data_IF_791464402881
#
_entry.id   IF_791464402881
#
_cell.length_a   1.000
_cell.length_b   1.000
_cell.length_c   1.000
_cell.angle_alpha   90.00
_cell.angle_beta   90.00
_cell.angle_gamma   90.00
#
_symmetry.space_group_name_H-M   'P 1'
#
loop_
_entity.id
_entity.type
_entity.pdbx_description
1 polymer ?
#
# COMPACT_ATOMS: atom_id res chain seq x y z
N UNK A 1 -18.30 26.34 -24.83
CA UNK A 1 -16.63 25.49 -24.43
C UNK A 1 -16.54 26.09 -23.00
N UNK A 2 -17.40 24.76 -22.42
CA UNK A 2 -16.85 25.48 -20.86
C UNK A 2 -15.46 24.16 -20.71
N UNK A 3 -14.45 25.19 -20.60
CA UNK A 3 -12.95 25.29 -20.50
C UNK A 3 -13.00 24.65 -18.75
N UNK A 4 -13.45 23.01 -18.38
CA UNK A 4 -13.09 22.68 -17.50
C UNK A 4 -12.33 22.38 -16.74
N UNK A 5 -11.49 22.43 -15.44
CA UNK A 5 -9.91 22.05 -15.52
C UNK A 5 -10.52 20.56 -15.36
N UNK A 6 -9.17 19.96 -15.72
CA UNK A 6 -9.25 18.37 -15.32
C UNK A 6 -8.85 17.82 -13.96
N UNK A 7 -9.66 17.41 -13.31
CA UNK A 7 -10.35 16.98 -12.05
C UNK A 7 -9.07 16.57 -11.46
N UNK A 8 -8.05 16.63 -10.46
CA UNK A 8 -7.02 16.09 -10.11
C UNK A 8 -7.09 15.39 -8.83
N UNK A 9 -6.50 14.66 -8.44
CA UNK A 9 -6.09 13.95 -7.27
C UNK A 9 -4.33 14.22 -6.61
N UNK A 10 -4.18 14.40 -5.32
CA UNK A 10 -3.14 13.80 -4.74
C UNK A 10 -3.43 13.22 -3.73
N UNK A 11 -2.37 11.91 -3.58
CA UNK A 11 -2.06 11.10 -2.34
C UNK A 11 -1.21 11.09 -1.77
N UNK A 12 -0.75 10.54 -0.50
CA UNK A 12 0.08 10.17 0.08
C UNK A 12 0.68 9.12 0.71
N UNK A 13 1.36 8.51 0.33
CA UNK A 13 1.52 6.97 1.16
C UNK A 13 2.83 7.03 1.92
N UNK A 14 2.68 6.89 3.45
CA UNK A 14 3.77 7.07 3.93
C UNK A 14 4.13 5.76 4.89
N UNK A 15 3.75 4.70 4.80
CA UNK A 15 3.48 3.85 4.91
C UNK A 15 3.86 2.43 4.49
N UNK A 16 4.53 1.34 4.63
CA UNK A 16 4.50 0.16 3.45
C UNK A 16 4.21 -1.23 4.48
N UNK A 17 3.03 -1.05 5.49
CA UNK A 17 2.45 -1.98 5.63
C UNK A 17 1.66 -3.25 4.74
N UNK A 18 1.07 -3.75 4.85
CA UNK A 18 0.37 -4.60 3.76
C UNK A 18 -1.18 -4.07 3.99
N UNK A 19 -1.95 -3.35 5.37
CA UNK A 19 -2.65 -2.85 5.16
C UNK A 19 -2.84 -1.44 4.91
N UNK A 20 -1.12 -0.39 4.77
CA UNK A 20 -1.59 0.91 4.37
C UNK A 20 -1.26 0.75 3.14
N UNK A 21 -0.21 -0.26 2.52
CA UNK A 21 0.14 -0.52 1.13
C UNK A 21 -1.60 -0.78 0.17
N UNK A 22 -2.72 -0.67 0.02
CA UNK A 22 -4.00 -0.80 -0.71
C UNK A 22 -4.88 0.38 -0.90
N UNK A 23 -4.71 0.73 0.22
CA UNK A 23 -5.70 2.58 0.04
C UNK A 23 -5.05 3.33 -0.99
N UNK A 24 -3.58 3.83 -1.44
CA UNK A 24 -3.36 4.67 -2.23
C UNK A 24 -3.70 4.07 -3.59
N UNK A 25 -3.20 2.47 -3.63
CA UNK A 25 -3.51 2.10 -4.99
C UNK A 25 -4.84 2.04 -5.60
N UNK A 26 -5.72 1.71 -4.85
CA UNK A 26 -7.17 1.04 -4.85
C UNK A 26 -7.64 2.91 -4.90
N UNK A 27 -7.42 3.86 -4.27
CA UNK A 27 -7.95 5.57 -4.40
C UNK A 27 -7.61 5.76 -5.80
N UNK A 28 -6.07 5.37 -6.39
CA UNK A 28 -5.67 6.04 -7.27
C UNK A 28 -6.03 5.36 -8.84
N UNK A 29 -6.26 3.95 -8.72
CA UNK A 29 -6.64 3.35 -9.52
C UNK A 29 -8.37 3.71 -9.81
N UNK A 30 -9.09 3.88 -8.82
CA UNK A 30 -10.41 4.48 -8.67
C UNK A 30 -11.08 5.89 -9.46
N UNK A 31 -9.16 6.60 -9.07
CA UNK A 31 -9.80 8.00 -9.96
C UNK A 31 -9.28 8.51 -10.87
N UNK A 32 -8.34 7.86 -11.05
CA UNK A 32 -8.04 7.38 -13.16
C UNK A 32 -8.79 6.49 -13.73
N UNK A 33 -10.01 5.71 -13.37
CA UNK A 33 -11.28 5.17 -14.14
C UNK A 33 -12.24 6.17 -13.85
N UNK A 34 -12.29 7.18 -12.93
CA UNK A 34 -13.35 8.48 -13.00
C UNK A 34 -12.61 9.89 -14.03
N UNK A 35 -11.87 9.25 -15.00
CA UNK A 35 -11.14 10.39 -15.86
C UNK A 35 -10.39 11.67 -15.06
N UNK A 36 -9.79 11.25 -13.91
CA UNK A 36 -8.72 12.58 -12.88
C UNK A 36 -7.43 11.97 -13.02
N UNK A 37 -6.91 13.28 -13.02
CA UNK A 37 -5.33 13.40 -13.29
C UNK A 37 -4.48 13.08 -11.92
N UNK A 38 -4.06 11.60 -11.42
CA UNK A 38 -3.63 11.34 -10.22
C UNK A 38 -1.94 11.55 -9.99
N UNK A 39 -1.78 11.49 -8.81
CA UNK A 39 -0.47 11.68 -8.49
C UNK A 39 -0.01 11.29 -6.94
N UNK A 40 0.51 10.12 -6.59
CA UNK A 40 0.48 9.51 -5.28
C UNK A 40 2.12 9.90 -5.33
N UNK A 41 2.14 10.62 -4.17
CA UNK A 41 3.78 10.83 -3.46
C UNK A 41 3.81 9.96 -2.11
N UNK A 42 4.88 9.15 -2.46
CA UNK A 42 5.43 7.85 -1.33
C UNK A 42 7.01 9.10 -0.83
N UNK A 43 6.56 8.48 0.64
CA UNK A 43 7.36 9.24 1.76
C UNK A 43 7.42 8.38 2.45
N UNK A 44 8.51 8.48 3.48
CA UNK A 44 9.23 7.32 4.81
C UNK A 44 8.73 6.31 4.33
N UNK A 45 8.32 5.22 4.96
CA UNK A 45 8.17 3.54 4.57
C UNK A 45 7.36 3.33 3.40
N UNK A 46 6.53 4.33 3.18
CA UNK A 46 5.52 3.99 1.58
C UNK A 46 6.41 3.82 0.54
N UNK A 47 7.61 4.46 0.82
CA UNK A 47 8.95 4.39 -0.67
C UNK A 47 9.17 2.63 -0.70
N UNK A 48 8.99 1.94 0.10
CA UNK A 48 8.75 0.44 0.37
C UNK A 48 7.88 -0.12 -1.00
N UNK A 49 6.97 0.61 -1.50
CA UNK A 49 5.84 0.29 -2.10
C UNK A 49 6.23 0.15 -3.68
N UNK A 50 7.00 1.27 -3.82
CA UNK A 50 8.15 1.18 -4.94
C UNK A 50 9.00 0.56 -5.36
N UNK A 51 9.75 -0.11 -4.89
CA UNK A 51 10.66 -1.36 -5.11
C UNK A 51 10.73 -2.07 -5.70
N UNK A 52 11.42 -3.02 -6.69
CA UNK A 52 11.37 -3.97 -7.12
C UNK A 52 10.46 -5.19 -6.68
N UNK A 53 10.58 -5.58 -5.53
CA UNK A 53 10.57 -6.56 -4.64
C UNK A 53 9.43 -5.79 -3.90
N UNK A 54 8.30 -6.12 -3.61
CA UNK A 54 7.60 -5.40 -2.29
C UNK A 54 6.90 -6.78 -1.38
N UNK A 55 7.91 -6.81 -0.30
CA UNK A 55 8.18 -7.23 0.38
C UNK A 55 6.81 -6.84 1.74
N UNK A 56 5.28 -6.21 1.62
CA UNK A 56 4.94 -5.48 2.46
C UNK A 56 4.56 -7.14 3.23
N UNK A 57 3.95 -6.85 5.03
CA UNK A 57 3.78 -7.49 5.56
C UNK A 57 2.46 -6.84 6.37
N UNK A 58 1.97 -7.94 7.40
CA UNK A 58 0.74 -7.05 8.32
C UNK A 58 1.57 -6.34 9.51
N UNK A 59 1.42 -5.20 9.49
CA UNK A 59 1.92 -4.38 11.03
C UNK A 59 2.34 -5.20 12.24
N UNK A 60 3.00 -5.63 12.71
CA UNK A 60 2.78 -6.68 14.39
C UNK A 60 2.09 -6.24 15.20
N UNK A 61 1.78 -4.77 15.08
CA UNK A 61 0.64 -4.53 16.00
C UNK A 61 -0.88 -4.48 16.03
N UNK A 62 -0.92 -5.35 15.06
CA UNK A 62 -2.12 -5.67 14.60
C UNK A 62 -3.15 -3.93 14.66
N UNK A 63 -4.19 -3.95 13.72
CA UNK A 63 -5.28 -2.81 14.16
C UNK A 63 -6.28 -3.05 15.03
N UNK A 64 -5.85 -2.72 16.53
CA UNK A 64 -6.75 -3.21 17.43
C UNK A 64 -8.45 -2.42 17.78
N UNK A 65 -8.55 -1.63 16.43
CA UNK A 65 -10.01 -1.69 15.94
C UNK A 65 -10.82 -2.99 15.51
N UNK A 66 -10.13 -3.74 14.95
CA UNK A 66 -10.64 -5.10 14.58
C UNK A 66 -10.13 -6.16 15.08
N UNK A 67 -10.67 -6.88 16.03
CA UNK A 67 -9.79 -8.02 16.44
C UNK A 67 -10.04 -9.32 15.12
N UNK A 68 -8.65 -9.93 15.13
CA UNK A 68 -8.76 -10.70 14.49
C UNK A 68 -9.66 -12.05 14.28
N UNK A 69 -10.15 -11.89 13.08
CA UNK A 69 -11.08 -13.23 12.66
C UNK A 69 -9.95 -14.71 11.93
N UNK A 70 -10.37 -15.92 12.03
CA UNK A 70 -10.05 -17.11 11.78
C UNK A 70 -10.24 -16.46 9.89
N UNK A 71 -9.38 -16.95 9.47
CA UNK A 71 -9.77 -16.86 7.64
C UNK A 71 -10.23 -17.92 7.15
N UNK A 72 -10.17 -19.30 7.99
CA UNK A 72 -10.57 -20.82 7.19
C UNK A 72 -11.41 -21.40 8.31
N UNK A 73 -12.18 -22.35 8.16
CA UNK A 73 -12.84 -23.39 8.73
C UNK A 73 -14.68 -23.41 8.39
N UNK A 74 -15.24 -23.82 9.31
CA UNK A 74 -16.75 -23.92 9.27
C UNK A 74 -17.39 -22.32 9.57
N UNK A 75 -18.42 -21.62 8.30
CA UNK A 75 -18.96 -20.24 8.58
C UNK A 75 -19.04 -20.19 10.28
N UNK A 76 -19.30 -20.95 11.16
CA UNK A 76 -19.53 -20.75 12.68
C UNK A 76 -17.89 -20.31 13.49
N UNK A 77 -17.22 -21.22 12.87
CA UNK A 77 -15.84 -20.47 13.49
C UNK A 77 -15.24 -19.66 13.07
N UNK A 78 -15.65 -19.14 11.44
CA UNK A 78 -15.18 -17.88 11.36
C UNK A 78 -15.07 -16.89 11.77
N UNK A 79 -16.69 -16.76 12.74
CA UNK A 79 -17.15 -15.61 13.49
C UNK A 79 -16.47 -15.18 14.74
N UNK A 80 -15.92 -16.06 14.98
CA UNK A 80 -15.19 -16.24 16.78
C UNK A 80 -14.17 -15.32 16.36
N UNK A 81 -14.63 -14.48 17.34
CA UNK A 81 -12.64 -13.24 17.81
C UNK A 81 -12.47 -14.14 18.67
N UNK A 82 -11.14 -13.96 18.34
CA UNK A 82 -10.01 -13.86 19.32
C UNK A 82 -9.87 -13.60 20.60
N UNK A 83 -9.77 -14.12 21.71
CA UNK A 83 -9.73 -13.36 23.19
C UNK A 83 -8.85 -12.81 23.55
N UNK A 84 -7.32 -12.89 22.87
CA UNK A 84 -6.37 -12.84 23.26
C UNK A 84 -5.74 -10.94 22.45
N UNK A 85 -5.59 -9.91 23.44
CA UNK A 85 -4.99 -8.85 22.94
C UNK A 85 -3.94 -9.17 21.79
N UNK A 86 -4.16 -8.57 20.57
CA UNK A 86 -3.17 -8.88 19.71
C UNK A 86 -1.75 -8.15 19.57
N UNK A 87 -1.60 -7.50 20.94
CA UNK A 87 -0.05 -7.32 21.13
C UNK A 87 0.33 -8.15 21.53
N UNK A 88 -0.13 -9.55 22.14
CA UNK A 88 0.51 -10.11 22.83
C UNK A 88 0.75 -11.53 21.26
N UNK A 89 -0.27 -11.43 20.53
CA UNK A 89 0.35 -11.90 19.36
C UNK A 89 1.02 -11.63 18.66
N UNK A 90 1.42 -10.16 18.52
CA UNK A 90 2.62 -9.56 17.28
C UNK A 90 3.87 -10.17 18.02
N UNK A 91 3.50 -10.50 19.32
CA UNK A 91 4.94 -10.54 19.39
C UNK A 91 5.93 -12.28 19.48
N UNK A 92 4.86 -12.54 18.73
CA UNK A 92 5.52 -14.51 18.92
C UNK A 92 6.08 -14.64 17.54
N UNK A 93 7.25 -14.76 17.79
CA UNK A 93 8.12 -15.12 16.78
C UNK A 93 7.78 -15.43 15.43
N UNK A 94 7.70 -15.19 14.31
CA UNK A 94 6.74 -16.41 13.13
C UNK A 94 5.16 -15.83 12.63
N UNK A 95 4.75 -14.69 13.77
CA UNK A 95 3.35 -14.55 14.03
C UNK A 95 3.04 -13.57 12.50
N UNK A 96 3.95 -12.69 12.13
CA UNK A 96 3.67 -12.05 11.25
C UNK A 96 3.98 -12.33 10.04
N UNK A 97 5.09 -13.20 9.59
CA UNK A 97 4.58 -14.07 8.44
C UNK A 97 3.88 -14.99 8.27
N UNK A 98 2.90 -15.49 9.00
CA UNK A 98 1.91 -16.55 9.23
C UNK A 98 0.50 -15.35 8.92
N UNK A 99 0.65 -14.88 10.01
CA UNK A 99 -0.18 -13.91 9.36
C UNK A 99 -1.17 -12.94 8.21
N UNK A 100 0.65 -12.50 7.78
CA UNK A 100 0.57 -12.02 5.89
C UNK A 100 0.42 -13.19 5.22
N UNK A 101 0.78 -14.17 5.38
CA UNK A 101 -0.07 -15.54 4.42
C UNK A 101 -1.06 -15.78 4.35
N UNK A 102 -1.78 -15.79 5.73
CA UNK A 102 -3.31 -16.02 5.68
C UNK A 102 -3.90 -14.78 5.00
N UNK A 103 -3.84 -13.70 5.30
CA UNK A 103 -4.25 -12.02 4.57
C UNK A 103 -4.06 -12.42 2.83
N UNK A 104 -2.95 -12.53 2.51
CA UNK A 104 -3.04 -12.69 1.13
C UNK A 104 -3.67 -13.39 0.62
N UNK A 105 -3.66 -14.97 1.15
CA UNK A 105 -4.91 -15.89 1.04
C UNK A 105 -6.03 -15.73 1.12
N UNK A 106 -6.52 -14.96 2.10
CA UNK A 106 -7.80 -14.56 2.21
C UNK A 106 -8.00 -13.64 0.79
N UNK A 107 -6.77 -12.49 0.80
CA UNK A 107 -7.31 -11.55 -0.16
C UNK A 107 -7.53 -11.76 -2.10
N UNK A 108 -6.34 -13.36 -2.11
CA UNK A 108 -6.83 -14.17 -2.96
C UNK A 108 -7.93 -14.75 -3.44
N UNK A 109 -8.55 -15.35 -2.54
CA UNK A 109 -9.97 -15.90 -2.08
C UNK A 109 -11.04 -14.75 -2.38
N UNK A 110 -10.70 -13.77 -2.09
CA UNK A 110 -12.12 -12.64 -2.44
C UNK A 110 -11.81 -11.98 -3.95
N UNK A 111 -10.31 -12.40 -4.83
CA UNK A 111 -10.65 -11.58 -6.16
C UNK A 111 -10.22 -10.72 -6.19
N UNK A 112 -9.60 -9.94 -4.55
CA UNK A 112 -9.17 -8.95 -4.27
C UNK A 112 -7.36 -9.01 -5.47
N UNK A 113 -7.00 -8.18 -5.84
CA UNK A 113 -5.82 -8.08 -6.53
C UNK A 113 -4.48 -7.90 -5.95
N UNK A 114 -3.16 -8.51 -5.78
CA UNK A 114 -2.27 -7.30 -4.94
C UNK A 114 -1.87 -6.35 -5.13
N UNK A 115 -0.72 -5.81 -4.21
CA UNK A 115 -0.63 -5.01 -4.35
C UNK A 115 0.28 -5.03 -5.29
N UNK A 116 0.94 -5.42 -6.11
CA UNK A 116 1.75 -5.61 -7.67
C UNK A 116 0.78 -5.12 -8.38
N UNK A 117 0.21 -5.88 -8.56
CA UNK A 117 -1.14 -5.96 -9.94
C UNK A 117 -1.88 -5.01 -9.77
N UNK A 118 -2.14 -3.81 -8.30
CA UNK A 118 -2.39 -2.48 -8.07
C UNK A 118 -1.35 -1.64 -8.59
N UNK A 119 -0.33 -1.68 -8.26
CA UNK A 119 0.54 -0.90 -9.06
C UNK A 119 0.69 -0.62 -10.29
N UNK A 120 0.79 -1.46 -10.84
CA UNK A 120 0.89 -2.00 -12.37
C UNK A 120 -0.06 -1.31 -13.16
N UNK A 121 -1.36 -1.58 -12.44
CA UNK A 121 -3.07 -0.84 -13.36
C UNK A 121 -2.40 0.44 -12.95
N UNK A 122 -2.11 1.12 -11.64
CA UNK A 122 -1.93 2.33 -11.84
C UNK A 122 -1.12 2.91 -12.43
N UNK A 123 0.22 2.19 -12.59
CA UNK A 123 1.45 2.78 -14.16
C UNK A 123 0.81 2.90 -15.26
N UNK A 124 0.39 1.71 -15.27
CA UNK A 124 -0.34 1.52 -16.90
C UNK A 124 -2.03 3.04 -17.27
N UNK A 125 -2.51 2.95 -15.90
CA UNK A 125 -3.13 4.28 -16.08
C UNK A 125 -2.63 5.27 -16.12
N UNK A 126 -1.70 5.47 -16.35
CA UNK A 126 -0.84 7.20 -16.04
C UNK A 126 -1.10 7.31 -14.60
N UNK A 127 -0.90 7.07 -13.99
CA UNK A 127 -1.17 7.69 -12.45
C UNK A 127 0.50 8.04 -12.22
N UNK A 128 0.54 9.05 -11.85
CA UNK A 128 2.45 9.67 -11.05
C UNK A 128 2.79 8.90 -10.02
N UNK A 129 3.71 8.53 -10.07
CA UNK A 129 4.32 8.02 -8.76
C UNK A 129 5.88 8.53 -8.70
N UNK A 130 5.41 9.55 -7.28
CA UNK A 130 6.59 9.95 -6.95
C UNK A 130 7.20 10.04 -5.72
N UNK A 131 8.39 9.63 -5.81
CA UNK A 131 9.05 9.38 -4.60
C UNK A 131 10.24 10.08 -3.96
N UNK A 132 9.81 10.41 -2.73
CA UNK A 132 10.73 11.66 -1.98
C UNK A 132 12.09 11.12 -1.48
N UNK A 133 12.80 12.66 -2.58
CA UNK A 133 14.01 12.30 -2.55
C UNK A 133 14.47 12.52 -1.20
N UNK A 134 13.74 13.28 -0.45
CA UNK A 134 15.10 13.80 1.02
C UNK A 134 14.66 12.20 1.69
N UNK A 135 13.47 11.84 2.20
CA UNK A 135 13.17 10.17 2.47
C UNK A 135 14.19 9.09 1.76
N UNK A 136 14.77 9.16 0.61
CA UNK A 136 15.51 8.66 0.25
C UNK A 136 16.67 8.33 0.44
N UNK A 137 17.00 10.10 0.71
CA UNK A 137 18.57 10.01 1.02
C UNK A 137 18.79 9.76 2.36
N UNK A 138 17.72 9.75 2.98
CA UNK A 138 17.86 9.60 4.75
C UNK A 138 18.08 7.93 4.95
N UNK A 139 17.43 7.18 4.44
CA UNK A 139 17.08 5.88 3.97
C UNK A 139 18.27 5.04 3.14
N UNK A 140 18.84 5.71 2.45
CA UNK A 140 20.14 5.48 1.49
C UNK A 140 19.37 4.38 0.29
N UNK A 141 18.25 5.24 -0.34
CA UNK A 141 17.53 4.50 -1.17
C UNK A 141 18.20 4.96 -3.03
N UNK A 142 18.43 4.45 -3.70
CA UNK A 142 19.11 4.73 -5.08
C UNK A 142 17.39 5.01 -5.81
N UNK A 143 17.68 5.16 -7.29
CA UNK A 143 16.50 5.36 -8.07
C UNK A 143 16.38 4.22 -8.56
N UNK A 144 17.72 3.53 -8.53
CA UNK A 144 17.61 2.08 -9.36
C UNK A 144 17.03 0.59 -8.00
N UNK A 145 16.77 1.35 -7.57
CA UNK A 145 16.20 0.51 -6.18
C UNK A 145 14.26 -0.06 -6.55
N UNK A 146 13.76 0.75 -6.96
CA UNK A 146 12.58 1.29 -7.54
C UNK A 146 12.19 0.60 -9.03
N UNK A 147 10.71 0.24 -9.69
CA UNK A 147 10.03 0.03 -10.94
C UNK A 147 10.45 1.11 -11.63
N UNK A 148 10.82 0.77 -12.66
CA UNK A 148 10.77 2.08 -13.93
C UNK A 148 9.22 2.92 -13.73
N UNK A 149 9.51 4.20 -14.36
CA UNK A 149 8.60 4.98 -14.02
C UNK A 149 8.18 5.99 -12.59
N UNK A 150 8.55 5.47 -12.20
CA UNK A 150 8.74 6.80 -10.82
C UNK A 150 9.85 7.72 -11.25
N UNK A 151 9.13 9.15 -10.99
CA UNK A 151 9.72 10.05 -10.88
C UNK A 151 10.31 10.50 -8.78
N UNK A 152 11.32 11.29 -9.07
CA UNK A 152 11.58 11.88 -7.82
C UNK A 152 10.99 13.59 -8.07
N UNK A 153 10.50 13.09 -6.51
CA UNK A 153 10.58 14.66 -6.23
C UNK A 153 10.47 15.04 -4.72
N UNK A 154 10.10 16.58 -4.70
CA UNK A 154 10.33 17.22 -2.78
C UNK A 154 11.59 17.52 -2.51
N UNK A 155 12.81 17.89 -3.38
CA UNK A 155 13.32 18.31 -3.38
C UNK A 155 12.75 19.96 -3.50
N UNK A 156 13.96 20.70 -2.98
CA UNK A 156 13.69 22.83 -3.05
C UNK A 156 14.12 22.83 -4.39
N UNK A 157 14.16 22.36 -5.83
CA UNK A 157 14.07 22.42 -7.17
C UNK A 157 12.59 22.38 -7.88
N UNK A 158 12.07 21.07 -7.22
CA UNK A 158 10.82 20.56 -7.87
C UNK A 158 9.59 20.69 -7.10
N UNK A 159 9.69 22.48 -6.47
CA UNK A 159 8.65 23.06 -5.85
C UNK A 159 8.43 24.54 -6.91
N UNK A 160 9.01 24.85 -7.82
CA UNK A 160 8.95 26.22 -8.55
C UNK A 160 8.55 25.80 -9.77
#
# INVERSE_FOLDING_TARGET
MTNERPKRMALIASQGTLDWAYPPFILASTAVAMEMEVAVFFTFYGLTLLKRDITAKVAPQANPAMPMKMPFGPKGFQNIEWPMPNMLMGNLPGFETTATSLMKQTFKNKGVATIEELREICLESGVKMIGCQMTMDVFGFSQDDFIDGVEVGGDRKSVV
#
